data_IF_739429292147
#
_entry.id   IF_739429292147
#
_cell.length_a   1.000
_cell.length_b   1.000
_cell.length_c   1.000
_cell.angle_alpha   90.00
_cell.angle_beta   90.00
_cell.angle_gamma   90.00
#
_symmetry.space_group_name_H-M   'P 1'
#
loop_
_entity.id
_entity.type
_entity.pdbx_description
1 polymer ?
#
# COMPACT_ATOMS: atom_id res chain seq x y z
N UNK A 1 -13.58 2.30 -21.22
CA UNK A 1 -12.93 3.56 -19.74
C UNK A 1 -11.26 4.16 -19.78
N UNK A 2 -11.55 5.08 -19.87
CA UNK A 2 -10.28 5.58 -19.56
C UNK A 2 -9.77 5.10 -17.99
N UNK A 3 -8.59 4.15 -17.68
CA UNK A 3 -8.09 3.88 -16.42
C UNK A 3 -7.85 5.41 -15.59
N UNK A 4 -8.41 5.23 -14.43
CA UNK A 4 -7.76 6.25 -13.06
C UNK A 4 -6.57 5.92 -12.86
N UNK A 5 -5.89 4.66 -13.12
CA UNK A 5 -4.41 4.21 -12.49
C UNK A 5 -3.43 4.82 -13.31
N UNK A 6 -2.69 5.90 -12.90
CA UNK A 6 -1.44 6.17 -13.97
C UNK A 6 -0.08 5.27 -13.28
N UNK A 7 -0.23 5.52 -12.23
CA UNK A 7 1.22 4.65 -11.29
C UNK A 7 1.26 3.23 -11.30
N UNK A 8 1.24 2.32 -12.14
CA UNK A 8 0.97 1.05 -12.25
C UNK A 8 1.20 0.02 -10.68
N UNK A 9 0.57 -0.77 -10.10
CA UNK A 9 0.93 -0.85 -8.94
C UNK A 9 1.95 -2.20 -9.34
N UNK A 10 2.93 -2.73 -8.70
CA UNK A 10 3.79 -3.82 -8.64
C UNK A 10 2.96 -4.90 -7.92
N UNK A 11 2.72 -6.22 -9.14
CA UNK A 11 2.20 -7.61 -8.74
C UNK A 11 2.81 -8.60 -8.58
N UNK A 12 3.27 -9.20 -7.66
CA UNK A 12 4.07 -10.21 -7.66
C UNK A 12 3.57 -11.63 -7.93
N UNK A 13 4.57 -12.47 -8.61
CA UNK A 13 3.53 -13.43 -9.65
C UNK A 13 3.15 -14.48 -9.12
N UNK A 14 2.94 -14.56 -7.34
CA UNK A 14 2.63 -15.89 -7.00
C UNK A 14 1.20 -15.15 -5.76
N UNK A 15 1.20 -13.72 -6.25
CA UNK A 15 -0.33 -12.95 -5.19
C UNK A 15 -1.55 -13.22 -5.79
N UNK A 16 -2.03 -14.12 -7.17
CA UNK A 16 -2.94 -14.31 -7.59
C UNK A 16 -3.54 -15.82 -6.76
N UNK A 17 -2.80 -16.62 -5.90
CA UNK A 17 -2.26 -17.83 -5.26
C UNK A 17 -2.57 -17.56 -3.73
N UNK A 18 -2.11 -16.13 -3.82
CA UNK A 18 -1.77 -15.95 -2.11
C UNK A 18 -0.02 -16.09 -1.64
N UNK A 19 0.27 -16.32 -2.59
CA UNK A 19 2.09 -16.88 -2.08
C UNK A 19 2.25 -17.61 -1.04
N UNK A 20 3.16 -17.07 -0.41
CA UNK A 20 3.77 -17.98 1.12
C UNK A 20 2.52 -17.74 2.07
N UNK A 21 1.86 -16.75 1.71
CA UNK A 21 0.37 -15.90 2.82
C UNK A 21 -0.96 -16.67 2.50
N UNK A 22 -1.24 -17.60 1.42
CA UNK A 22 -2.42 -18.23 1.25
C UNK A 22 -4.08 -17.33 1.24
N UNK A 23 -3.16 -15.58 0.94
CA UNK A 23 -3.83 -14.68 1.18
C UNK A 23 -3.69 -13.40 0.09
N UNK A 24 -4.57 -13.15 -0.14
CA UNK A 24 -4.16 -12.04 -1.54
C UNK A 24 -4.09 -10.44 -0.79
N UNK A 25 -3.27 -10.24 -0.61
CA UNK A 25 -2.53 -9.03 0.29
C UNK A 25 -1.73 -7.74 -0.86
N UNK A 26 -2.60 -7.04 0.06
CA UNK A 26 -1.94 -4.78 -0.94
C UNK A 26 -1.24 -4.85 0.18
N UNK A 27 -0.48 -4.11 -0.06
CA UNK A 27 0.21 -3.10 0.37
C UNK A 27 -0.04 -1.56 -0.16
N UNK A 28 -0.64 -0.99 0.67
CA UNK A 28 -0.71 0.48 -0.04
C UNK A 28 0.18 1.86 0.53
N UNK A 29 1.11 1.73 -0.04
CA UNK A 29 2.16 3.39 0.43
C UNK A 29 1.31 4.54 0.34
N UNK A 30 1.79 5.90 0.42
CA UNK A 30 1.16 7.07 0.06
C UNK A 30 1.74 7.82 -1.21
N UNK A 31 2.66 7.90 -1.26
CA UNK A 31 3.11 8.42 -3.00
C UNK A 31 4.82 8.08 -3.09
N UNK A 32 4.59 8.29 -4.82
CA UNK A 32 5.82 8.83 -5.06
C UNK A 32 6.76 9.74 -5.13
N UNK A 33 8.25 10.22 -5.26
CA UNK A 33 8.72 11.21 -5.03
C UNK A 33 9.37 11.08 -6.22
N UNK A 34 9.45 12.46 -7.12
CA UNK A 34 10.16 12.71 -8.28
C UNK A 34 11.08 14.24 -7.39
N UNK A 35 11.71 14.04 -8.75
CA UNK A 35 12.79 15.58 -8.05
C UNK A 35 12.40 16.81 -8.29
N UNK A 36 12.85 17.78 -8.31
CA UNK A 36 12.06 19.31 -8.46
C UNK A 36 11.65 19.30 -9.99
N UNK A 37 12.44 18.83 -10.95
CA UNK A 37 12.50 18.57 -12.49
C UNK A 37 10.99 17.83 -13.12
N UNK A 38 10.48 17.08 -11.97
CA UNK A 38 9.62 16.12 -12.51
C UNK A 38 8.14 16.71 -12.29
N UNK A 39 7.51 18.11 -12.16
CA UNK A 39 6.57 18.31 -11.82
C UNK A 39 4.93 17.60 -11.89
N UNK A 40 5.07 17.19 -13.67
CA UNK A 40 4.03 16.35 -14.09
C UNK A 40 3.53 15.23 -14.13
N UNK A 41 4.80 14.22 -13.58
CA UNK A 41 4.99 12.86 -13.31
C UNK A 41 3.58 12.55 -12.46
N UNK A 42 2.42 12.18 -13.37
CA UNK A 42 1.45 12.08 -12.70
C UNK A 42 0.30 12.11 -14.03
N UNK A 43 0.80 12.87 -14.86
CA UNK A 43 -0.19 13.20 -16.26
C UNK A 43 0.68 12.34 -17.33
N UNK A 44 -0.34 11.46 -17.93
CA UNK A 44 0.00 10.53 -18.88
C UNK A 44 -0.17 10.83 -20.37
N UNK A 45 -0.48 12.24 -20.36
CA UNK A 45 -0.06 12.83 -21.59
C UNK A 45 1.39 13.55 -22.17
N UNK A 46 2.12 13.78 -20.39
CA UNK A 46 3.28 14.38 -20.63
C UNK A 46 3.93 13.42 -20.17
N UNK A 47 4.26 12.49 -19.04
CA UNK A 47 4.55 12.07 -18.51
C UNK A 47 4.77 10.24 -18.50
N UNK A 48 4.64 9.41 -19.69
CA UNK A 48 4.01 7.97 -19.49
C UNK A 48 5.21 7.56 -19.65
N UNK A 49 6.05 7.54 -19.33
CA UNK A 49 7.40 6.65 -18.67
C UNK A 49 7.40 6.84 -17.46
N UNK A 50 7.04 7.53 -16.30
CA UNK A 50 6.85 7.59 -15.18
C UNK A 50 5.05 6.84 -14.84
N UNK A 51 4.68 5.69 -15.07
CA UNK A 51 3.58 5.02 -15.29
C UNK A 51 4.42 3.75 -14.49
N UNK A 52 5.37 3.18 -14.93
CA UNK A 52 6.06 2.20 -14.34
C UNK A 52 7.16 2.42 -13.13
N UNK A 53 6.86 3.34 -11.99
CA UNK A 53 8.17 4.21 -11.07
C UNK A 53 7.65 2.99 -9.99
N UNK A 54 6.41 2.75 -9.71
CA UNK A 54 6.21 1.79 -8.58
C UNK A 54 7.31 0.35 -9.17
N UNK A 55 7.22 -0.36 -9.83
CA UNK A 55 7.85 -1.12 -10.41
C UNK A 55 9.03 -1.40 -10.16
N UNK A 56 9.65 -0.22 -10.91
CA UNK A 56 11.08 0.34 -11.09
C UNK A 56 11.98 0.18 -9.54
N UNK A 57 11.03 0.79 -8.69
CA UNK A 57 11.16 0.87 -7.53
C UNK A 57 11.51 -0.26 -6.55
N UNK A 58 10.59 -1.46 -6.87
CA UNK A 58 10.82 -2.47 -6.36
C UNK A 58 12.11 -3.19 -7.08
N UNK A 59 12.03 -3.10 -8.24
CA UNK A 59 12.91 -3.68 -9.43
C UNK A 59 14.17 -3.48 -8.44
N UNK A 60 14.75 -2.21 -7.90
CA UNK A 60 15.84 -1.90 -7.52
C UNK A 60 15.99 -2.19 -6.26
N UNK A 61 14.72 -2.56 -5.36
CA UNK A 61 14.62 -3.14 -3.55
C UNK A 61 15.14 -4.24 -4.09
N UNK A 62 14.73 -5.43 -4.88
CA UNK A 62 14.20 -6.78 -4.83
C UNK A 62 15.77 -7.37 -6.09
N UNK A 63 16.06 -6.55 -6.64
CA UNK A 63 17.60 -6.73 -7.20
C UNK A 63 19.00 -6.74 -6.16
N UNK A 64 20.02 -7.71 -6.01
CA UNK A 64 20.83 -8.30 -5.28
C UNK A 64 22.30 -7.31 -5.62
N UNK A 65 22.20 -7.38 -6.86
CA UNK A 65 22.97 -6.36 -7.45
C UNK A 65 23.38 -5.04 -6.93
N UNK A 66 21.97 -4.47 -6.48
CA UNK A 66 22.22 -3.10 -6.81
C UNK A 66 22.80 -2.32 -4.98
N UNK A 67 23.37 -1.50 -5.30
CA UNK A 67 23.81 -1.30 -3.40
C UNK A 67 22.21 -0.34 -3.21
N UNK A 68 22.72 -0.89 -1.94
CA UNK A 68 21.53 -0.54 -0.76
C UNK A 68 21.55 0.90 -0.46
N UNK A 69 20.52 1.61 -0.62
CA UNK A 69 20.27 3.11 -0.12
C UNK A 69 19.45 2.79 1.02
N UNK A 70 19.40 4.28 1.59
CA UNK A 70 18.92 4.20 3.06
C UNK A 70 17.15 4.10 2.72
N UNK A 71 15.90 4.62 1.45
CA UNK A 71 14.90 4.39 1.82
C UNK A 71 14.99 2.64 1.36
N UNK A 72 15.35 1.69 1.07
CA UNK A 72 15.27 0.78 0.94
C UNK A 72 15.21 -0.49 2.49
N UNK A 73 15.30 0.73 3.68
CA UNK A 73 15.08 0.25 4.57
C UNK A 73 13.83 0.08 5.53
N UNK A 74 12.85 0.89 4.60
CA UNK A 74 11.51 0.72 4.56
C UNK A 74 11.37 -0.17 4.30
N UNK A 75 11.21 -0.89 3.27
CA UNK A 75 10.85 -2.35 2.53
C UNK A 75 11.43 -3.48 3.31
N UNK A 76 12.95 -2.95 4.32
CA UNK A 76 13.04 -4.33 4.51
C UNK A 76 12.63 -4.88 6.27
N UNK A 77 12.06 -3.36 6.91
CA UNK A 77 11.35 -3.23 8.06
C UNK A 77 9.69 -4.25 8.14
N UNK A 78 9.59 -3.92 6.80
CA UNK A 78 7.88 -4.32 5.77
C UNK A 78 8.03 -5.59 6.07
N UNK A 79 9.03 -5.90 5.07
CA UNK A 79 8.74 -7.55 4.56
C UNK A 79 9.32 -8.36 5.98
N UNK A 80 10.20 -7.84 7.03
CA UNK A 80 10.11 -8.78 8.02
C UNK A 80 9.01 -8.82 8.93
N UNK A 81 8.15 -8.04 9.01
CA UNK A 81 6.87 -7.90 10.06
C UNK A 81 6.07 -8.72 9.39
N UNK A 82 6.01 -9.43 8.52
CA UNK A 82 5.02 -10.26 7.30
C UNK A 82 5.52 -11.70 8.10
N UNK A 83 6.68 -11.71 8.30
CA UNK A 83 7.44 -13.17 8.36
C UNK A 83 7.64 -13.05 9.93
N UNK A 84 7.81 -12.29 11.06
CA UNK A 84 8.55 -12.40 11.98
C UNK A 84 9.87 -12.82 12.46
N UNK A 85 11.15 -12.72 11.33
CA UNK A 85 12.52 -13.10 11.13
C UNK A 85 12.95 -12.17 10.15
N UNK A 86 14.67 -12.07 10.38
CA UNK A 86 15.36 -12.06 9.39
C UNK A 86 15.36 -12.51 8.16
N UNK A 87 15.13 -11.69 6.93
CA UNK A 87 14.80 -12.18 5.66
C UNK A 87 16.38 -11.71 4.81
N UNK A 88 16.68 -13.42 4.26
CA UNK A 88 17.40 -12.83 3.07
C UNK A 88 17.24 -12.94 1.60
N UNK A 89 18.10 -13.17 0.84
CA UNK A 89 17.15 -12.55 -0.69
C UNK A 89 16.44 -13.26 -1.17
N UNK A 90 16.22 -15.04 -0.57
CA UNK A 90 15.53 -16.03 -1.37
C UNK A 90 14.23 -15.37 -1.14
N UNK A 91 14.35 -15.30 0.45
CA UNK A 91 12.72 -14.91 1.00
C UNK A 91 12.32 -13.71 0.88
N UNK A 92 12.86 -12.68 1.08
CA UNK A 92 12.60 -11.48 0.11
C UNK A 92 11.76 -11.80 -1.01
N UNK A 93 12.52 -12.30 -1.98
CA UNK A 93 11.53 -12.26 -3.46
C UNK A 93 10.41 -13.34 -2.82
N UNK A 94 10.46 -14.29 -2.35
CA UNK A 94 8.99 -14.98 -1.96
C UNK A 94 8.07 -14.34 -0.94
N UNK A 95 8.38 -13.57 -0.86
CA UNK A 95 7.80 -12.29 0.28
C UNK A 95 6.78 -11.27 -0.67
N UNK A 96 7.70 -10.43 -1.46
CA UNK A 96 7.41 -10.06 -2.44
C UNK A 96 6.61 -10.25 -3.68
N UNK A 97 6.92 -11.39 -3.93
CA UNK A 97 6.16 -12.33 -5.25
C UNK A 97 4.81 -12.42 -4.38
N UNK A 98 4.58 -12.34 -3.61
CA UNK A 98 3.65 -13.28 -2.94
C UNK A 98 2.29 -11.70 -2.90
N UNK A 99 2.96 -10.75 -2.76
CA UNK A 99 1.80 -9.33 -2.48
C UNK A 99 1.70 -7.95 -3.98
N UNK A 100 0.96 -7.50 -3.60
CA UNK A 100 0.53 -6.50 -4.55
C UNK A 100 1.39 -5.07 -3.80
N UNK A 101 2.16 -4.28 -4.43
CA UNK A 101 2.47 -2.85 -3.52
C UNK A 101 1.96 -1.71 -4.50
N UNK A 102 1.20 -1.08 -3.61
CA UNK A 102 0.85 0.28 -4.23
C UNK A 102 0.65 1.62 -3.55
N UNK A 103 1.11 2.28 -4.33
CA UNK A 103 0.90 4.03 -3.94
C UNK A 103 -0.47 4.45 -3.69
N UNK A 104 -1.06 5.39 -3.28
CA UNK A 104 -2.28 5.61 -3.29
C UNK A 104 -2.20 6.94 -4.07
N UNK A 105 -1.69 8.15 -3.72
CA UNK A 105 -1.39 9.06 -4.74
C UNK A 105 -1.29 8.72 -6.02
N UNK A 106 -1.84 9.54 -7.03
CA UNK A 106 -1.76 9.39 -8.59
C UNK A 106 -0.82 10.47 -8.91
N UNK A 107 0.31 11.13 -8.37
CA UNK A 107 1.42 12.54 -8.43
C UNK A 107 1.99 12.01 -7.80
N UNK A 108 3.42 12.15 -8.36
CA UNK A 108 4.44 12.54 -7.32
C UNK A 108 4.39 13.67 -6.56
N UNK A 109 5.04 13.71 -4.88
CA UNK A 109 5.44 14.36 -4.48
C UNK A 109 7.29 15.08 -4.48
N UNK A 110 7.12 16.19 -4.39
CA UNK A 110 8.94 16.77 -4.56
C UNK A 110 9.54 15.95 -3.65
N UNK A 111 9.46 15.80 -2.82
CA UNK A 111 10.05 15.05 -1.70
C UNK A 111 9.57 14.46 -0.38
N UNK A 112 10.37 13.62 0.47
CA UNK A 112 9.71 13.08 1.59
C UNK A 112 9.18 13.81 2.62
N UNK A 113 7.92 13.55 3.30
CA UNK A 113 7.22 14.47 4.13
C UNK A 113 6.60 15.36 3.59
N UNK A 114 6.46 15.70 2.46
CA UNK A 114 5.36 16.16 1.83
C UNK A 114 3.94 15.70 1.38
N UNK A 115 2.85 15.74 1.56
CA UNK A 115 1.68 15.54 1.85
C UNK A 115 0.77 16.04 0.43
N UNK A 116 0.62 14.99 -0.19
CA UNK A 116 -0.71 15.84 -1.14
C UNK A 116 -2.06 16.61 -0.65
N UNK A 117 -2.83 16.95 -1.89
CA UNK A 117 -3.73 17.87 -1.49
C UNK A 117 -4.75 17.28 -0.94
N UNK A 118 -5.90 17.82 -0.27
CA UNK A 118 -7.20 17.55 -0.39
C UNK A 118 -7.90 16.59 -1.47
N UNK A 119 -7.59 17.07 -2.52
CA UNK A 119 -8.43 16.80 -4.22
C UNK A 119 -7.61 15.74 -4.28
N UNK A 120 -6.10 15.77 -4.09
CA UNK A 120 -5.32 14.74 -4.74
C UNK A 120 -6.06 13.50 -4.40
N UNK A 121 -5.99 13.35 -2.95
CA UNK A 121 -6.18 12.30 -2.19
C UNK A 121 -7.97 11.36 -2.54
N UNK A 122 -8.95 13.04 -2.62
CA UNK A 122 -9.75 12.57 -3.10
C UNK A 122 -10.23 11.81 -4.58
N UNK A 123 -9.22 12.47 -5.46
CA UNK A 123 -9.30 12.08 -7.28
C UNK A 123 -8.64 10.50 -7.04
N UNK A 124 -7.64 10.23 -6.12
CA UNK A 124 -7.06 8.80 -6.01
C UNK A 124 -7.83 7.86 -5.65
N UNK A 125 -8.68 8.18 -4.85
CA UNK A 125 -9.90 6.97 -4.48
C UNK A 125 -10.67 6.46 -5.74
N UNK A 126 -10.48 6.89 -6.68
CA UNK A 126 -10.98 6.32 -8.07
C UNK A 126 -10.07 4.91 -8.50
N UNK A 127 -8.55 5.54 -8.58
CA UNK A 127 -7.71 4.56 -9.14
C UNK A 127 -7.46 3.61 -7.40
N UNK A 128 -7.18 3.89 -6.58
CA UNK A 128 -7.57 2.62 -5.79
C UNK A 128 -8.64 1.67 -5.58
N UNK A 129 -9.77 2.14 -6.09
CA UNK A 129 -10.69 1.39 -5.97
C UNK A 129 -10.65 0.71 -7.56
N UNK A 130 -10.20 1.07 -8.77
CA UNK A 130 -10.14 0.19 -9.78
C UNK A 130 -8.92 -0.98 -9.18
N UNK A 131 -8.12 -0.49 -8.59
CA UNK A 131 -6.87 -1.65 -8.28
C UNK A 131 -7.38 -3.01 -7.45
N UNK A 132 -8.41 -2.69 -6.65
CA UNK A 132 -8.71 -3.31 -5.81
C UNK A 132 -10.51 -4.28 -6.47
N UNK A 133 -10.72 -3.56 -7.47
CA UNK A 133 -11.99 -4.49 -8.14
C UNK A 133 -10.60 -5.59 -9.19
N UNK A 134 -9.96 -4.33 -9.97
CA UNK A 134 -9.10 -5.41 -10.56
C UNK A 134 -8.39 -6.81 -10.03
N UNK A 135 -7.68 -6.47 -8.86
CA UNK A 135 -6.60 -7.42 -8.37
C UNK A 135 -7.33 -7.98 -7.08
N UNK A 136 -8.68 -7.88 -6.66
CA UNK A 136 -9.27 -8.82 -5.56
C UNK A 136 -8.36 -9.18 -4.56
N UNK A 137 -7.99 -7.76 -3.63
CA UNK A 137 -7.61 -8.16 -2.33
C UNK A 137 -7.82 -8.61 -1.37
N UNK A 138 -8.10 -9.11 -0.25
CA UNK A 138 -8.75 -9.67 0.54
C UNK A 138 -7.78 -8.52 2.11
N UNK A 139 -7.04 -8.61 1.95
CA UNK A 139 -6.42 -7.93 2.68
C UNK A 139 -5.51 -6.47 2.42
N UNK A 140 -5.64 -5.24 2.81
CA UNK A 140 -5.06 -4.01 2.52
C UNK A 140 -4.27 -3.96 3.75
N UNK A 141 -2.89 -3.48 3.84
CA UNK A 141 -1.99 -3.02 4.96
C UNK A 141 -1.34 -1.53 4.47
N UNK A 142 -1.55 -0.24 5.23
CA UNK A 142 -2.09 0.63 4.91
C UNK A 142 -1.14 1.26 5.65
N UNK A 143 0.20 1.84 4.94
CA UNK A 143 1.74 2.54 5.47
C UNK A 143 1.23 4.13 6.04
N UNK A 144 0.83 4.11 7.13
CA UNK A 144 1.29 5.09 7.67
C UNK A 144 -0.42 6.09 8.25
N UNK A 145 -0.13 6.82 9.57
CA UNK A 145 -1.77 7.14 9.80
C UNK A 145 -2.16 8.20 8.96
N UNK A 146 -1.37 9.13 8.16
CA UNK A 146 -1.63 10.53 7.57
C UNK A 146 -2.69 9.41 6.12
N UNK A 147 -2.03 8.29 5.66
CA UNK A 147 -2.49 7.95 4.40
C UNK A 147 -4.00 7.44 4.77
N UNK A 148 -4.22 6.68 5.98
CA UNK A 148 -5.32 5.92 6.54
C UNK A 148 -6.58 7.05 6.77
N UNK A 149 -5.62 8.19 7.43
CA UNK A 149 -7.25 9.31 7.83
C UNK A 149 -7.43 9.71 6.37
N UNK A 150 -7.03 9.69 5.39
CA UNK A 150 -7.13 10.41 3.90
C UNK A 150 -7.75 9.35 3.12
N UNK A 151 -7.96 8.11 3.53
CA UNK A 151 -8.82 7.34 2.69
C UNK A 151 -10.19 7.30 2.59
N UNK A 152 -11.15 6.87 1.48
CA UNK A 152 -12.25 6.62 1.31
C UNK A 152 -12.98 6.19 2.61
N UNK A 153 -14.09 7.02 2.64
CA UNK A 153 -15.10 6.11 3.92
C UNK A 153 -13.82 6.36 5.58
N UNK A 154 -13.30 6.82 5.61
CA UNK A 154 -11.91 7.55 7.09
C UNK A 154 -13.36 8.67 7.74
N UNK A 155 -12.62 9.05 7.98
CA UNK A 155 -12.91 10.68 8.94
C UNK A 155 -13.42 11.63 8.56
N UNK A 156 -13.10 11.31 6.85
CA UNK A 156 -14.32 12.17 6.35
C UNK A 156 -14.69 11.11 4.78
N UNK A 157 -16.29 11.86 5.87
CA UNK A 157 -17.41 11.37 5.29
C UNK A 157 -17.99 12.30 3.77
N UNK A 158 -17.12 11.86 2.41
CA UNK A 158 -17.22 12.79 1.37
C UNK A 158 -17.57 11.61 0.76
N UNK A 159 -18.62 11.57 -0.25
CA UNK A 159 -18.62 10.73 -1.53
C UNK A 159 -18.65 9.54 -1.15
N UNK A 160 -19.68 8.94 -0.90
CA UNK A 160 -19.94 7.38 -1.01
C UNK A 160 -19.92 7.58 -2.90
N UNK A 161 -18.88 6.44 -3.03
CA UNK A 161 -18.54 5.72 -4.44
C UNK A 161 -19.76 4.71 -4.06
N UNK A 162 -21.27 5.13 -5.30
CA UNK A 162 -22.37 4.84 -5.14
C UNK A 162 -22.74 3.52 -4.01
N UNK A 163 -21.58 2.48 -4.48
CA UNK A 163 -21.85 0.93 -4.44
C UNK A 163 -20.38 0.56 -3.29
N UNK A 164 -19.83 1.30 -2.31
CA UNK A 164 -19.10 0.95 -1.60
C UNK A 164 -18.86 1.26 -0.17
N UNK A 165 -18.87 0.66 0.41
CA UNK A 165 -19.02 1.19 1.90
C UNK A 165 -17.90 0.97 3.19
N UNK A 166 -17.58 1.87 3.76
CA UNK A 166 -16.50 2.03 4.97
C UNK A 166 -16.88 0.92 6.01
N UNK A 167 -16.86 0.48 6.91
CA UNK A 167 -17.48 -0.18 8.46
C UNK A 167 -16.00 -0.39 9.16
N UNK A 168 -16.30 0.93 9.74
CA UNK A 168 -15.42 0.64 11.40
C UNK A 168 -15.54 -1.04 11.75
N UNK A 169 -14.23 -1.27 11.94
CA UNK A 169 -14.08 -2.44 13.29
C UNK A 169 -14.33 -2.20 14.48
N UNK A 170 -14.18 -2.83 15.52
CA UNK A 170 -13.25 -2.25 16.92
C UNK A 170 -12.64 -2.39 16.53
N UNK A 171 -11.36 -1.50 17.37
CA UNK A 171 -9.76 -1.17 17.25
C UNK A 171 -9.45 -2.71 18.00
N UNK A 172 -8.50 -2.76 17.08
CA UNK A 172 -7.60 -4.06 17.47
C UNK A 172 -6.52 -4.79 18.25
N UNK A 173 -6.83 -4.41 19.80
CA UNK A 173 -5.75 -4.72 20.89
C UNK A 173 -4.76 -5.92 21.09
N UNK A 174 -3.63 -5.08 20.70
CA UNK A 174 -2.28 -6.04 20.56
C UNK A 174 -1.28 -5.28 21.41
N UNK A 175 -0.87 -6.16 22.61
CA UNK A 175 0.22 -6.09 24.04
C UNK A 175 -0.30 -4.45 23.96
N UNK A 176 -1.55 -3.95 24.78
CA UNK A 176 -2.05 -2.91 25.14
C UNK A 176 -2.03 -1.51 24.30
N UNK A 177 -1.58 -1.58 23.33
CA UNK A 177 -1.99 -0.65 21.99
C UNK A 177 -3.29 -1.33 21.27
N UNK A 178 -4.03 0.04 20.91
CA UNK A 178 -4.92 -0.26 20.02
C UNK A 178 -4.86 0.27 18.22
N UNK A 179 -4.67 -0.44 17.77
CA UNK A 179 -4.39 -0.69 16.44
C UNK A 179 -5.93 -0.80 15.12
N UNK A 180 -6.11 1.06 14.44
CA UNK A 180 -7.17 1.10 14.32
C UNK A 180 -7.78 0.19 12.63
N UNK A 181 -8.61 -0.39 12.75
CA UNK A 181 -9.09 -1.44 11.36
C UNK A 181 -10.31 -1.41 10.78
N UNK A 182 -10.45 -2.00 9.66
CA UNK A 182 -11.94 -2.16 8.84
C UNK A 182 -11.95 -2.80 7.92
N UNK A 183 -13.48 -2.39 7.12
CA UNK A 183 -13.25 -3.21 5.80
C UNK A 183 -13.84 -2.21 4.91
N UNK A 184 -13.92 -2.24 3.72
CA UNK A 184 -14.73 -2.02 2.19
C UNK A 184 -15.39 -2.96 2.21
N UNK A 185 -16.72 -2.87 1.96
CA UNK A 185 -18.13 -3.65 1.21
C UNK A 185 -17.54 -3.07 0.14
N UNK A 186 -17.71 -3.99 -0.68
CA UNK A 186 -17.46 -4.14 -1.98
C UNK A 186 -18.74 -4.35 -2.60
N UNK A 187 -19.39 -3.70 -3.92
CA UNK A 187 -20.55 -4.54 -4.79
C UNK A 187 -20.43 -6.12 -4.67
N UNK A 188 -21.63 -6.88 -4.96
CA UNK A 188 -21.32 -8.14 -4.63
C UNK A 188 -21.06 -8.70 -3.32
N UNK A 189 -21.19 -7.92 -2.37
CA UNK A 189 -21.01 -8.85 -0.74
C UNK A 189 -19.31 -9.38 0.05
N UNK A 190 -18.40 -8.68 -1.15
CA UNK A 190 -17.00 -9.04 -1.05
C UNK A 190 -16.77 -7.79 -0.05
N UNK A 191 -15.99 -8.84 1.24
CA UNK A 191 -15.17 -7.31 1.92
C UNK A 191 -14.05 -7.48 1.79
N UNK A 192 -13.04 -6.42 1.85
CA UNK A 192 -11.60 -6.18 1.86
C UNK A 192 -11.55 -5.22 3.29
N UNK A 193 -10.11 -6.31 3.59
CA UNK A 193 -9.89 -5.67 5.39
C UNK A 193 -9.14 -4.95 5.00
N UNK A 194 -8.95 -3.69 5.96
CA UNK A 194 -7.55 -2.84 5.55
C UNK A 194 -7.59 -3.10 7.33
N UNK A 195 -6.04 -2.62 7.65
CA UNK A 195 -5.27 -2.61 8.83
C UNK A 195 -4.26 -0.96 8.85
N UNK A 196 -4.00 -0.22 9.53
CA UNK A 196 -2.97 0.67 9.43
C UNK A 196 -1.97 0.14 10.16
N UNK A 197 -0.44 0.19 9.69
CA UNK A 197 0.63 -0.04 10.10
C UNK A 197 0.96 1.33 10.65
N UNK A 198 2.40 1.71 11.25
CA UNK A 198 2.73 3.11 11.36
C UNK A 198 3.77 3.09 9.85
N UNK A 199 4.17 4.34 9.68
CA UNK A 199 4.95 4.02 8.35
C UNK A 199 6.44 3.28 8.63
N UNK A 200 6.71 2.30 7.52
CA UNK A 200 8.20 1.81 8.17
C UNK A 200 9.37 2.35 7.67
N UNK A 201 9.63 3.72 7.42
CA UNK A 201 10.16 4.82 7.41
C UNK A 201 11.18 5.45 8.72
N UNK A 202 9.67 5.08 9.97
CA UNK A 202 9.88 6.09 11.20
C UNK A 202 10.33 4.95 11.50
N UNK A 203 9.55 5.07 13.14
CA UNK A 203 9.80 4.17 14.19
C UNK A 203 8.88 2.76 14.09
N UNK A 204 9.22 1.77 13.90
CA UNK A 204 8.78 0.62 13.08
C UNK A 204 9.85 -0.76 13.47
N UNK A 205 9.37 -1.08 14.77
CA UNK A 205 9.50 -2.22 15.51
C UNK A 205 8.73 -3.69 14.50
N UNK A 206 9.47 -4.57 13.97
CA UNK A 206 9.28 -5.37 13.04
C UNK A 206 8.30 -6.50 13.18
N UNK A 207 9.19 -6.56 14.98
CA UNK A 207 8.45 -8.27 15.75
C UNK A 207 7.10 -7.45 16.35
N UNK A 208 7.14 -6.19 16.45
CA UNK A 208 5.63 -5.55 17.19
C UNK A 208 4.61 -6.18 16.40
N UNK A 209 5.00 -5.19 14.66
CA UNK A 209 4.13 -4.87 13.65
C UNK A 209 3.81 -6.82 13.15
N UNK A 210 4.53 -7.61 13.12
CA UNK A 210 4.12 -9.00 13.09
C UNK A 210 3.17 -9.71 14.03
N UNK A 211 3.12 -9.17 15.13
CA UNK A 211 1.95 -9.69 16.19
C UNK A 211 0.60 -9.19 15.43
N UNK A 212 0.59 -7.84 15.47
CA UNK A 212 -0.32 -6.98 14.77
C UNK A 212 -0.63 -7.95 13.25
N UNK A 213 0.20 -7.54 12.50
CA UNK A 213 -0.26 -8.60 10.94
C UNK A 213 -0.70 -10.01 11.43
N UNK A 214 -0.13 -10.47 12.06
CA UNK A 214 -0.31 -12.15 12.47
C UNK A 214 -2.09 -12.18 12.74
N UNK A 215 -2.12 -11.17 13.73
CA UNK A 215 -3.77 -11.02 14.80
C UNK A 215 -4.77 -10.33 13.24
N UNK A 216 -4.59 -9.66 12.15
CA UNK A 216 -5.06 -9.20 11.31
C UNK A 216 -5.39 -10.26 10.01
N UNK A 217 -4.29 -10.92 9.70
CA UNK A 217 -4.82 -11.68 8.74
C UNK A 217 -5.35 -13.75 9.08
N UNK A 218 -5.98 -13.26 10.14
CA UNK A 218 -6.54 -14.50 10.27
C UNK A 218 -7.83 -14.30 10.62
#
# INVERSE_FOLDING_TARGET
MNSNIFFQPFVGKDYVNGGIFGKRIMILGESHYCDESCTDCGDCQLHRECMNFTQQVLDDYLNENKERQNWMRTFLKFERSLVGEETNQAMRLKIWNSVIFFNYLQVAMGGPREAGTAEQYHQAGKAFFEVIEKYQPQYIIVWGKRLWNNLPGGHWRQEQISDVHWVDCNDMEVEGTWVPNGFYMMPGGKHVKALVVNHPSVGYSWDYWYKVIQRFLR
#
